data_IF_834675050763
#
_entry.id   IF_834675050763
#
_cell.length_a   1.000
_cell.length_b   1.000
_cell.length_c   1.000
_cell.angle_alpha   90.00
_cell.angle_beta   90.00
_cell.angle_gamma   90.00
#
_symmetry.space_group_name_H-M   'P 1'
#
loop_
_entity.id
_entity.type
_entity.pdbx_description
1 polymer ?
#
# COMPACT_ATOMS: atom_id res chain seq x y z
N UNK A 1 11.45 -13.70 -22.72
CA UNK A 1 10.53 -14.73 -21.77
C UNK A 1 9.95 -14.10 -21.19
N UNK A 2 8.47 -14.28 -21.60
CA UNK A 2 7.90 -12.96 -20.11
C UNK A 2 7.32 -14.08 -19.07
N UNK A 3 7.64 -13.24 -18.00
CA UNK A 3 7.48 -13.76 -16.61
C UNK A 3 6.05 -13.65 -16.15
N UNK A 4 5.16 -13.49 -16.90
CA UNK A 4 3.53 -12.95 -16.50
C UNK A 4 3.10 -14.33 -16.07
N UNK A 5 3.48 -15.55 -15.80
CA UNK A 5 2.63 -16.58 -15.56
C UNK A 5 3.13 -17.37 -14.93
N UNK A 6 4.11 -17.07 -13.46
CA UNK A 6 4.81 -18.15 -12.65
C UNK A 6 3.55 -17.99 -11.46
N UNK A 7 3.21 -18.99 -11.23
CA UNK A 7 2.65 -18.95 -9.92
C UNK A 7 3.20 -18.70 -8.72
N UNK A 8 2.94 -17.97 -7.93
CA UNK A 8 3.64 -16.71 -6.66
C UNK A 8 3.51 -18.19 -5.99
N UNK A 9 2.54 -18.99 -5.51
CA UNK A 9 2.43 -20.01 -4.80
C UNK A 9 3.16 -20.95 -4.67
N UNK A 10 3.74 -21.08 -5.62
CA UNK A 10 5.37 -21.97 -5.74
C UNK A 10 6.68 -21.66 -5.04
N UNK A 11 6.76 -20.62 -5.67
CA UNK A 11 7.66 -19.68 -4.68
C UNK A 11 7.88 -19.85 -2.87
N UNK A 12 6.39 -19.53 -2.84
CA UNK A 12 6.25 -19.47 -1.30
C UNK A 12 6.25 -21.19 -0.56
N UNK A 13 5.80 -21.69 -1.32
CA UNK A 13 6.29 -23.33 -0.68
C UNK A 13 7.52 -23.82 -1.37
N UNK A 14 8.56 -23.17 -2.39
CA UNK A 14 9.93 -23.46 -2.46
C UNK A 14 10.60 -23.16 -1.61
N UNK A 15 10.03 -22.47 -0.39
CA UNK A 15 11.12 -21.76 0.62
C UNK A 15 12.09 -19.77 0.07
N UNK A 16 11.34 -19.23 -1.17
CA UNK A 16 11.70 -18.04 -1.09
C UNK A 16 10.70 -16.91 -0.50
N UNK A 17 11.55 -16.62 0.54
CA UNK A 17 11.05 -15.27 1.36
C UNK A 17 10.27 -14.01 0.49
N UNK A 18 9.36 -13.26 1.06
CA UNK A 18 9.21 -11.98 0.31
C UNK A 18 9.83 -10.71 0.65
N UNK A 19 10.64 -11.14 1.10
CA UNK A 19 12.17 -10.49 0.62
C UNK A 19 12.88 -10.33 -0.36
N UNK A 20 13.08 -11.75 -1.12
CA UNK A 20 13.96 -12.39 -2.23
C UNK A 20 12.81 -11.87 -3.49
N UNK A 21 11.50 -12.30 -3.27
CA UNK A 21 10.86 -11.67 -4.22
C UNK A 21 10.19 -10.31 -4.67
N UNK A 22 10.80 -9.21 -3.31
CA UNK A 22 11.18 -8.18 -3.75
C UNK A 22 12.24 -7.41 -5.16
N UNK A 23 13.09 -8.25 -4.65
CA UNK A 23 14.57 -8.02 -5.28
C UNK A 23 14.59 -8.87 -6.68
N UNK A 24 13.15 -9.70 -6.70
CA UNK A 24 13.23 -9.96 -8.40
C UNK A 24 12.78 -9.12 -9.70
N UNK A 25 13.39 -9.15 -10.75
CA UNK A 25 12.63 -8.17 -11.79
C UNK A 25 11.66 -8.65 -12.32
N UNK A 26 10.49 -9.80 -11.56
CA UNK A 26 9.32 -9.61 -11.83
C UNK A 26 8.54 -8.75 -11.54
N UNK A 27 7.52 -8.29 -12.45
CA UNK A 27 7.08 -7.26 -11.74
C UNK A 27 5.45 -7.87 -11.39
N UNK A 28 5.85 -8.02 -9.74
CA UNK A 28 4.36 -8.75 -8.82
C UNK A 28 3.15 -7.74 -8.10
N UNK A 29 1.97 -7.85 -9.63
CA UNK A 29 0.88 -7.59 -8.86
C UNK A 29 0.20 -7.84 -7.74
N UNK A 30 0.33 -6.88 -6.32
CA UNK A 30 -0.22 -7.21 -4.96
C UNK A 30 -1.76 -7.88 -5.00
N UNK A 31 -2.57 -7.81 -5.37
CA UNK A 31 -3.50 -9.17 -5.57
C UNK A 31 -2.98 -10.55 -5.19
N UNK A 32 -1.78 -10.57 -6.54
CA UNK A 32 -1.06 -11.84 -6.54
C UNK A 32 -0.03 -12.40 -4.82
N UNK A 33 0.15 -11.54 -4.27
CA UNK A 33 0.47 -11.79 -2.94
C UNK A 33 -0.13 -12.33 -2.11
N UNK A 34 -1.17 -11.55 -1.65
CA UNK A 34 -2.33 -12.39 -0.98
C UNK A 34 -2.62 -13.93 -1.75
N UNK A 35 -2.94 -14.20 -2.72
CA UNK A 35 -2.63 -15.79 -3.27
C UNK A 35 -1.48 -16.80 -2.43
N UNK A 36 -0.37 -15.97 -2.23
CA UNK A 36 0.83 -16.68 -1.92
C UNK A 36 0.29 -17.19 -0.02
N UNK A 37 -0.55 -16.52 0.31
CA UNK A 37 -0.66 -16.76 1.86
C UNK A 37 0.20 -15.57 2.43
N UNK A 38 0.86 -14.93 2.10
CA UNK A 38 1.87 -13.82 3.02
C UNK A 38 0.32 -12.99 3.57
N UNK A 39 0.59 -12.49 4.57
CA UNK A 39 0.25 -11.28 5.50
C UNK A 39 0.45 -10.14 4.97
N UNK A 40 -0.10 -9.02 5.12
CA UNK A 40 0.10 -7.12 4.93
C UNK A 40 0.91 -7.08 5.55
N UNK A 41 1.03 -7.44 7.00
CA UNK A 41 2.52 -7.20 7.92
C UNK A 41 3.55 -7.60 7.75
N UNK A 42 3.88 -8.98 7.00
CA UNK A 42 4.89 -9.59 6.08
C UNK A 42 5.42 -8.78 5.28
N UNK A 43 4.32 -8.43 3.95
CA UNK A 43 4.38 -7.83 3.16
C UNK A 43 5.33 -6.39 3.32
N UNK A 44 4.84 -5.85 4.33
CA UNK A 44 5.01 -4.10 5.09
C UNK A 44 6.56 -4.22 5.31
N UNK A 45 7.26 -5.38 6.49
CA UNK A 45 8.05 -5.90 6.70
C UNK A 45 9.04 -6.09 5.83
N UNK A 46 8.96 -6.58 4.65
CA UNK A 46 9.71 -6.83 3.46
C UNK A 46 10.08 -5.53 2.78
N UNK A 47 8.86 -4.31 3.14
CA UNK A 47 9.98 -2.99 2.65
C UNK A 47 8.43 -2.68 1.42
N UNK A 48 8.01 -3.43 1.29
CA UNK A 48 6.87 -3.00 -0.03
C UNK A 48 6.19 -1.62 0.84
N UNK A 49 6.18 -0.99 -0.20
CA UNK A 49 5.03 0.35 -0.20
C UNK A 49 3.62 0.34 -0.93
N UNK A 50 3.21 1.01 -0.36
CA UNK A 50 1.55 1.11 -0.74
C UNK A 50 1.62 1.46 -2.42
N UNK A 51 2.28 2.13 -2.84
CA UNK A 51 2.83 2.06 -4.69
C UNK A 51 3.46 1.03 -5.36
N UNK A 52 3.97 0.35 -4.50
CA UNK A 52 4.65 -1.06 -5.15
C UNK A 52 3.03 -2.14 -5.09
N UNK A 53 2.27 -1.69 -3.74
CA UNK A 53 1.02 -2.36 -4.16
C UNK A 53 0.21 -1.74 -5.06
N UNK A 54 0.64 -0.85 -6.12
CA UNK A 54 -0.41 -0.20 -6.95
C UNK A 54 -1.67 0.50 -6.48
N UNK A 55 -1.17 1.02 -5.27
CA UNK A 55 -2.34 1.75 -4.36
C UNK A 55 -2.02 3.41 -4.50
N UNK A 56 -1.70 3.76 -5.70
CA UNK A 56 -1.46 5.39 -6.14
C UNK A 56 -2.90 5.55 -6.68
N UNK A 57 -2.74 6.71 -5.90
CA UNK A 57 -4.10 7.72 -5.48
C UNK A 57 -4.68 8.31 -6.85
N UNK A 58 -3.40 9.04 -7.55
CA UNK A 58 -3.56 9.49 -8.93
C UNK A 58 -4.02 8.72 -10.21
N UNK A 59 -3.87 6.75 -10.04
CA UNK A 59 -3.78 6.15 -11.38
C UNK A 59 -5.39 5.48 -10.38
N UNK A 60 -6.40 6.07 -11.60
CA UNK A 60 -7.96 5.29 -11.38
C UNK A 60 -7.99 4.49 -12.26
N UNK A 61 -7.19 2.89 -11.42
CA UNK A 61 -7.55 1.89 -11.87
C UNK A 61 -8.89 1.02 -12.06
N UNK A 62 -9.85 1.61 -12.97
CA UNK A 62 -11.17 0.79 -12.63
C UNK A 62 -11.61 -0.84 -12.76
N UNK A 63 -10.08 -1.75 -12.87
CA UNK A 63 -10.27 -2.75 -12.78
C UNK A 63 -9.84 -3.27 -11.50
N UNK A 64 -9.39 -2.00 -10.56
CA UNK A 64 -9.11 -2.56 -8.88
C UNK A 64 -10.06 -2.74 -8.04
N UNK A 65 -11.24 -2.44 -8.56
CA UNK A 65 -12.29 -2.76 -7.25
C UNK A 65 -12.96 -4.48 -7.28
N UNK A 66 -11.80 -5.24 -7.47
CA UNK A 66 -12.17 -6.67 -6.97
C UNK A 66 -10.71 -7.18 -6.35
N UNK A 67 -10.08 -6.00 -6.09
CA UNK A 67 -8.72 -6.65 -5.72
C UNK A 67 -7.98 -5.38 -4.15
N UNK A 68 -8.88 -4.31 -4.03
CA UNK A 68 -8.61 -3.37 -3.10
C UNK A 68 -8.69 -4.15 -1.59
N UNK A 69 -7.21 -3.59 -1.02
CA UNK A 69 -7.27 -4.26 0.45
C UNK A 69 -7.37 -3.06 1.07
N UNK A 70 -8.63 -3.32 2.07
CA UNK A 70 -9.55 -2.21 2.51
C UNK A 70 -8.50 -1.45 3.70
N UNK A 71 -8.51 0.02 3.40
CA UNK A 71 -7.85 1.27 4.37
C UNK A 71 -7.37 0.31 5.97
N UNK A 72 -8.25 -0.26 6.44
CA UNK A 72 -8.20 -0.70 7.82
C UNK A 72 -7.14 -2.06 7.59
N UNK A 73 -7.19 -3.22 6.81
CA UNK A 73 -6.60 -4.41 6.54
C UNK A 73 -4.93 -3.70 6.57
N UNK A 74 -4.58 -1.91 6.01
CA UNK A 74 -3.35 -1.26 5.41
C UNK A 74 -2.54 -0.72 6.50
N UNK A 75 -4.07 -0.58 7.58
CA UNK A 75 -3.15 -0.44 8.85
C UNK A 75 -3.30 -1.14 9.70
N UNK A 76 -3.83 -2.03 10.02
CA UNK A 76 -3.55 -3.37 10.51
C UNK A 76 -2.27 -4.13 10.09
N UNK A 77 -1.76 -3.91 9.07
CA UNK A 77 -0.61 -4.27 8.75
C UNK A 77 0.55 -3.42 9.12
N UNK A 78 0.31 -2.42 9.56
CA UNK A 78 1.07 -1.00 10.48
C UNK A 78 1.57 0.12 9.69
N UNK A 79 0.91 -0.45 8.19
CA UNK A 79 0.93 0.94 7.48
C UNK A 79 0.75 2.28 7.92
N UNK A 80 0.96 3.19 7.29
CA UNK A 80 0.89 4.87 8.27
C UNK A 80 0.76 6.04 7.54
N UNK A 81 0.55 6.63 7.93
CA UNK A 81 0.60 8.61 7.41
C UNK A 81 1.56 8.18 6.41
N UNK A 82 2.43 8.60 6.71
CA UNK A 82 3.81 9.24 5.93
C UNK A 82 3.02 7.92 4.56
N UNK A 83 3.43 6.52 4.75
CA UNK A 83 3.08 5.69 3.78
C UNK A 83 1.83 5.69 2.60
N UNK A 84 1.00 6.49 3.32
CA UNK A 84 -0.34 6.89 2.71
C UNK A 84 0.12 8.07 1.76
N UNK A 85 0.89 9.05 2.58
CA UNK A 85 1.34 10.13 1.56
C UNK A 85 2.17 9.86 0.42
N UNK A 86 3.20 9.27 0.67
CA UNK A 86 4.23 8.71 -0.34
C UNK A 86 3.70 8.31 -1.72
N UNK A 87 2.52 7.23 -1.32
CA UNK A 87 1.68 7.04 -2.40
C UNK A 87 0.33 7.92 -2.58
N UNK A 88 0.78 9.66 -2.59
CA UNK A 88 -0.62 10.52 -2.57
C UNK A 88 -1.72 10.10 -2.31
N UNK A 89 -2.09 9.59 -1.59
CA UNK A 89 -3.35 9.84 -0.75
C UNK A 89 -3.59 11.52 -0.31
N UNK A 90 -4.62 11.86 -1.00
CA UNK A 90 -4.98 13.35 -0.12
C UNK A 90 -5.17 13.17 1.37
N UNK A 91 -4.94 14.64 2.35
CA UNK A 91 -5.48 14.98 3.60
C UNK A 91 -6.31 14.60 3.86
N UNK A 92 -7.04 14.96 3.38
CA UNK A 92 -8.92 14.88 2.89
C UNK A 92 -9.56 13.02 3.45
N UNK A 93 -8.85 12.36 2.40
CA UNK A 93 -8.94 10.65 2.66
C UNK A 93 -8.66 9.97 3.45
N UNK A 94 -7.00 10.41 4.37
CA UNK A 94 -6.99 10.04 5.53
C UNK A 94 -7.87 10.53 6.51
N UNK A 95 -8.09 11.78 6.78
CA UNK A 95 -9.01 12.45 7.61
C UNK A 95 -10.52 11.37 8.11
N UNK A 96 -10.90 11.13 6.76
CA UNK A 96 -11.65 10.81 6.66
C UNK A 96 -11.98 9.00 7.22
N UNK A 97 -10.46 8.37 7.06
CA UNK A 97 -10.24 7.07 7.33
C UNK A 97 -9.93 7.50 9.55
N UNK A 98 -9.78 8.43 9.76
CA UNK A 98 -9.82 8.86 11.28
C UNK A 98 -8.48 8.98 11.56
N UNK A 99 -7.34 9.54 10.94
CA UNK A 99 -6.20 10.47 11.05
C UNK A 99 -6.34 11.73 11.57
N UNK A 100 -5.52 12.14 12.59
CA UNK A 100 -5.72 13.65 13.03
C UNK A 100 -4.74 14.58 12.51
N UNK A 101 -5.38 15.54 12.34
CA UNK A 101 -4.50 16.86 12.47
C UNK A 101 -3.32 17.08 12.71
N UNK A 102 -2.94 16.40 13.53
CA UNK A 102 -1.32 16.25 14.58
C UNK A 102 -0.38 15.43 13.69
N UNK A 103 -1.44 14.14 13.66
CA UNK A 103 -0.66 13.33 12.80
C UNK A 103 -0.40 13.68 11.27
N UNK A 104 -1.50 14.13 10.63
CA UNK A 104 -1.05 14.66 9.49
C UNK A 104 0.11 15.53 9.10
N UNK A 105 -0.02 16.54 10.22
CA UNK A 105 0.90 17.73 10.27
C UNK A 105 2.41 17.22 10.50
N UNK A 106 2.86 15.89 11.73
CA UNK A 106 4.31 14.84 11.75
C UNK A 106 4.38 13.98 10.86
N UNK A 107 3.12 13.64 9.63
CA UNK A 107 3.15 13.44 7.94
C UNK A 107 3.70 14.57 7.32
N UNK A 108 4.07 15.79 7.56
CA UNK A 108 4.56 16.23 6.80
C UNK A 108 3.43 16.98 5.73
N UNK A 109 2.56 16.80 5.88
CA UNK A 109 1.15 17.80 4.86
C UNK A 109 1.18 18.70 4.77
N UNK A 110 0.93 19.18 3.70
CA UNK A 110 1.02 20.97 3.70
C UNK A 110 -0.23 21.38 4.41
N UNK A 111 0.25 22.83 5.07
CA UNK A 111 -0.75 23.54 5.67
C UNK A 111 -2.17 23.29 4.93
N UNK A 112 -1.45 23.72 3.65
CA UNK A 112 -2.88 24.06 2.30
C UNK A 112 -3.85 22.82 1.72
N UNK A 113 -3.14 21.67 2.29
CA UNK A 113 -3.50 20.56 2.01
C UNK A 113 -4.86 20.16 3.28
N UNK A 114 -4.25 20.50 4.68
CA UNK A 114 -4.78 20.14 5.70
C UNK A 114 -6.29 20.88 5.75
N UNK A 115 -5.29 22.31 5.05
CA UNK A 115 -7.20 23.14 5.49
C UNK A 115 -8.47 22.73 3.76
N UNK A 116 -7.90 22.17 2.98
CA UNK A 116 -8.55 22.05 1.97
C UNK A 116 -9.28 20.45 2.54
N UNK A 117 -8.56 19.53 3.59
CA UNK A 117 -9.41 18.70 4.01
C UNK A 117 -10.23 19.50 5.60
N UNK A 118 -10.23 20.34 5.62
CA UNK A 118 -10.99 20.74 6.11
C UNK A 118 -10.88 20.61 7.86
N UNK A 119 -9.22 20.82 7.75
CA UNK A 119 -8.65 20.77 9.45
C UNK A 119 -8.75 22.15 9.93
N UNK A 120 -9.10 23.06 11.05
CA UNK A 120 -8.82 24.14 11.93
C UNK A 120 -7.43 23.77 11.99
N UNK A 121 -6.47 25.08 11.40
CA UNK A 121 -5.11 24.90 11.55
C UNK A 121 -4.92 25.90 12.99
#
# INVERSE_FOLDING_TARGET
MQLYNYNLKDFAKGGISIQEIKETPIYINPPKLKETGFTFQQIKEAGYTLDDLGYKYETPNPLQNKTFIPFQELKDAGYDKKDFKNAKYPAQYLKNNGFSLKELMNAEYRSFDLKIAGYIL
#
